data_IF_518098441797
#
_entry.id   IF_518098441797
#
_cell.length_a   1.000
_cell.length_b   1.000
_cell.length_c   1.000
_cell.angle_alpha   90.00
_cell.angle_beta   90.00
_cell.angle_gamma   90.00
#
_symmetry.space_group_name_H-M   'P 1'
#
loop_
_entity.id
_entity.type
_entity.pdbx_description
1 polymer ?
#
# COMPACT_ATOMS: atom_id res chain seq x y z
N UNK A 1 15.57 38.87 6.87
CA UNK A 1 14.43 38.46 7.32
C UNK A 1 14.15 37.22 6.79
N UNK A 2 14.76 36.42 6.24
CA UNK A 2 14.52 35.04 5.51
C UNK A 2 14.04 33.82 6.59
N UNK A 3 12.33 33.21 6.19
CA UNK A 3 12.18 32.18 6.79
C UNK A 3 12.96 31.24 6.29
N UNK A 4 13.98 30.35 7.50
CA UNK A 4 14.25 29.69 7.04
C UNK A 4 13.37 27.98 7.33
N UNK A 5 13.36 28.01 5.91
CA UNK A 5 12.70 26.80 5.70
C UNK A 5 13.21 25.12 6.60
N UNK A 6 12.57 24.92 8.08
CA UNK A 6 12.81 23.53 8.65
C UNK A 6 12.62 22.79 7.24
N UNK A 7 13.55 21.98 7.14
CA UNK A 7 13.72 20.39 6.20
C UNK A 7 12.87 19.36 7.56
N UNK A 8 11.70 19.37 6.83
CA UNK A 8 10.72 18.24 7.99
C UNK A 8 11.41 16.86 7.31
N UNK A 9 12.12 16.96 8.58
CA UNK A 9 12.01 15.15 8.34
C UNK A 9 11.47 13.85 7.91
N UNK A 10 11.43 13.61 7.44
CA UNK A 10 10.20 12.12 7.30
C UNK A 10 11.08 11.26 7.56
N UNK A 11 10.50 10.30 8.73
CA UNK A 11 10.68 9.09 8.94
C UNK A 11 9.98 7.97 8.72
N UNK A 12 10.44 6.77 8.16
CA UNK A 12 9.57 5.20 8.25
C UNK A 12 10.15 4.27 9.24
N UNK A 13 8.29 3.69 10.18
CA UNK A 13 9.02 3.38 11.06
C UNK A 13 7.58 2.13 10.64
N UNK A 14 7.92 0.85 11.99
CA UNK A 14 6.32 0.24 12.12
C UNK A 14 5.57 0.94 12.81
N UNK A 15 4.58 0.62 12.08
CA UNK A 15 3.02 1.30 13.00
C UNK A 15 2.78 0.51 14.42
N UNK A 16 2.75 1.54 15.18
CA UNK A 16 1.95 1.43 16.42
C UNK A 16 0.61 1.53 17.13
N UNK A 17 -0.02 0.94 17.85
CA UNK A 17 -1.27 1.24 18.55
C UNK A 17 -1.51 2.98 18.96
N UNK A 18 -0.87 4.23 19.23
CA UNK A 18 -1.06 5.30 18.79
C UNK A 18 -1.04 5.88 17.48
N UNK A 19 -1.03 4.95 16.67
CA UNK A 19 -0.94 5.20 14.95
C UNK A 19 -2.37 5.14 14.65
N UNK A 20 -3.21 4.43 15.36
CA UNK A 20 -4.28 3.67 14.84
C UNK A 20 -5.70 4.95 14.09
N UNK A 21 -5.36 5.21 14.60
CA UNK A 21 -6.98 6.64 14.11
C UNK A 21 -5.92 7.29 13.45
N UNK A 22 -4.93 7.78 12.79
CA UNK A 22 -4.38 8.23 11.87
C UNK A 22 -4.32 7.23 10.59
N UNK A 23 -4.21 6.07 10.69
CA UNK A 23 -4.22 5.02 9.60
C UNK A 23 -5.87 4.61 9.22
N UNK A 24 -6.44 4.80 9.92
CA UNK A 24 -8.14 4.52 9.72
C UNK A 24 -8.57 6.02 9.15
N UNK A 25 -7.63 7.15 9.55
CA UNK A 25 -7.94 8.30 8.42
C UNK A 25 -7.21 8.46 6.78
N UNK A 26 -6.53 7.83 6.90
CA UNK A 26 -5.52 8.01 5.55
C UNK A 26 -6.21 6.60 4.71
N UNK A 27 -6.55 5.37 5.30
CA UNK A 27 -7.94 4.38 4.56
C UNK A 27 -8.54 4.99 3.79
N UNK A 28 -9.33 6.04 4.82
CA UNK A 28 -10.79 6.71 4.25
C UNK A 28 -10.45 7.52 3.00
N UNK A 29 -9.31 8.48 3.41
CA UNK A 29 -8.94 9.38 2.17
C UNK A 29 -8.46 8.28 1.05
N UNK A 30 -7.92 7.37 0.99
CA UNK A 30 -7.57 6.58 0.04
C UNK A 30 -8.91 5.97 -0.84
N UNK A 31 -10.07 5.24 0.49
CA UNK A 31 -10.81 4.87 -0.56
C UNK A 31 -12.23 6.12 -1.31
N UNK A 32 -11.69 7.37 -0.66
CA UNK A 32 -12.58 8.75 -1.72
C UNK A 32 -11.62 8.79 -2.91
N UNK A 33 -10.37 8.62 -2.54
CA UNK A 33 -9.80 8.99 -4.26
C UNK A 33 -9.73 8.01 -5.03
N UNK A 34 -10.11 6.73 -4.66
CA UNK A 34 -10.54 5.43 -5.65
C UNK A 34 -11.99 5.49 -5.80
N UNK A 35 -12.42 5.90 -5.15
CA UNK A 35 -13.79 5.84 -5.60
C UNK A 35 -14.17 6.71 -6.97
N UNK A 36 -13.35 8.25 -6.60
CA UNK A 36 -13.22 9.23 -7.65
C UNK A 36 -12.91 9.06 -8.70
N UNK A 37 -12.04 7.75 -8.34
CA UNK A 37 -10.59 7.48 -9.69
C UNK A 37 -12.26 6.04 -10.70
N UNK A 38 -12.59 5.46 -10.01
CA UNK A 38 -13.51 4.29 -10.54
C UNK A 38 -14.88 3.77 -9.59
N UNK A 39 -15.78 4.75 -9.93
CA UNK A 39 -16.91 4.03 -9.01
C UNK A 39 -17.39 3.11 -8.90
N UNK A 40 -17.28 2.55 -10.00
CA UNK A 40 -17.62 0.95 -10.20
C UNK A 40 -17.07 -0.24 -9.53
N UNK A 41 -15.41 0.01 -9.48
CA UNK A 41 -14.82 -0.70 -8.86
C UNK A 41 -14.68 -0.70 -7.17
N UNK A 42 -14.70 0.68 -6.90
CA UNK A 42 -14.34 1.02 -5.75
C UNK A 42 -15.15 2.14 -5.17
N UNK A 43 -14.79 1.79 -3.45
CA UNK A 43 -15.82 2.52 -2.30
C UNK A 43 -15.06 3.23 -1.15
N UNK A 44 -15.40 4.47 -0.67
CA UNK A 44 -15.74 4.45 0.86
C UNK A 44 -15.69 3.73 1.86
N UNK A 45 -15.09 2.97 2.36
CA UNK A 45 -15.16 1.63 3.33
C UNK A 45 -15.74 2.16 4.65
N UNK A 46 -16.45 1.45 5.60
CA UNK A 46 -17.26 2.11 6.86
C UNK A 46 -15.96 2.21 8.08
N UNK A 47 -16.41 3.43 8.35
CA UNK A 47 -15.08 3.66 9.64
C UNK A 47 -15.10 2.57 10.64
N UNK A 48 -15.96 2.01 10.71
CA UNK A 48 -16.28 0.78 12.48
C UNK A 48 -14.75 -0.54 11.87
N UNK A 49 -15.58 -0.95 10.55
CA UNK A 49 -15.12 -1.58 10.09
C UNK A 49 -13.47 -1.42 9.66
N UNK A 50 -13.40 -0.03 8.93
CA UNK A 50 -11.66 0.27 8.99
C UNK A 50 -10.34 0.16 10.20
N UNK A 51 -11.59 0.86 11.09
CA UNK A 51 -10.65 0.67 12.68
C UNK A 51 -10.80 -0.61 13.26
N UNK A 52 -11.57 -1.77 12.86
CA UNK A 52 -11.29 -3.12 13.62
C UNK A 52 -10.49 -3.84 12.97
N UNK A 53 -10.25 -3.38 11.95
CA UNK A 53 -9.01 -4.20 10.68
C UNK A 53 -7.50 -3.54 11.52
N UNK A 54 -7.56 -2.57 11.21
CA UNK A 54 -6.57 -1.90 11.94
C UNK A 54 -6.10 -1.96 13.37
N UNK A 55 -6.76 -2.19 14.08
CA UNK A 55 -6.99 -2.68 15.46
C UNK A 55 -6.00 -4.58 15.61
N UNK A 56 -6.99 -5.22 14.50
CA UNK A 56 -6.51 -6.52 14.53
C UNK A 56 -4.89 -6.42 14.00
N UNK A 57 -4.67 -5.91 12.89
CA UNK A 57 -3.61 -5.98 12.56
C UNK A 57 -2.10 -5.33 13.31
N UNK A 58 -2.58 -4.30 14.50
CA UNK A 58 -1.64 -4.02 15.18
C UNK A 58 -1.61 -4.91 16.20
N UNK A 59 -2.42 -5.45 16.82
CA UNK A 59 -2.59 -6.83 17.86
C UNK A 59 -1.70 -7.81 17.70
N UNK A 60 -1.64 -7.65 16.77
CA UNK A 60 -1.27 -9.69 15.95
C UNK A 60 0.46 -9.64 15.31
N UNK A 61 0.99 -10.53 15.77
CA UNK A 61 2.40 -10.76 15.58
C UNK A 61 2.62 -11.49 14.34
N UNK A 62 2.68 -10.83 13.26
CA UNK A 62 2.78 -11.76 11.94
C UNK A 62 4.17 -11.61 11.47
N UNK A 63 4.66 -12.81 11.66
CA UNK A 63 6.21 -12.71 10.90
C UNK A 63 6.03 -13.32 9.42
N UNK A 64 5.13 -12.88 8.74
CA UNK A 64 4.72 -13.00 6.82
C UNK A 64 4.28 -11.54 6.37
N UNK A 65 4.05 -10.65 7.38
CA UNK A 65 3.44 -8.92 6.88
C UNK A 65 3.97 -8.01 8.21
N UNK A 66 3.85 -6.68 7.27
CA UNK A 66 4.53 -5.22 7.75
C UNK A 66 3.62 -4.37 7.55
N UNK A 67 3.18 -3.29 8.54
CA UNK A 67 2.54 -2.28 8.40
C UNK A 67 3.36 -1.35 8.92
N UNK A 68 4.05 -0.41 7.90
CA UNK A 68 4.89 0.59 7.80
C UNK A 68 4.53 2.10 8.21
N UNK A 69 4.41 3.01 8.42
CA UNK A 69 4.44 4.04 8.77
C UNK A 69 5.45 5.17 8.32
N UNK A 70 4.98 6.36 7.54
CA UNK A 70 5.78 7.53 7.58
C UNK A 70 5.15 8.75 8.40
N UNK A 71 6.41 9.11 9.14
CA UNK A 71 5.86 9.84 10.16
C UNK A 71 6.59 11.55 9.67
N UNK A 72 6.07 12.13 9.59
CA UNK A 72 6.17 13.94 10.15
C UNK A 72 5.85 14.49 11.48
N UNK A 73 6.92 15.17 12.60
CA UNK A 73 6.26 15.70 13.08
C UNK A 73 5.18 15.01 14.30
N UNK A 74 5.38 13.46 14.22
CA UNK A 74 4.49 13.16 15.09
C UNK A 74 3.16 12.35 14.32
N UNK A 75 3.13 12.83 13.39
CA UNK A 75 1.98 12.90 12.08
C UNK A 75 2.29 11.77 11.29
N UNK A 76 1.38 10.72 10.88
CA UNK A 76 1.37 9.86 10.17
C UNK A 76 0.80 10.39 8.92
N UNK A 77 1.46 10.44 8.05
CA UNK A 77 1.50 11.04 6.52
C UNK A 77 1.60 10.05 5.73
N UNK A 78 1.37 8.69 5.50
CA UNK A 78 1.64 7.24 4.84
C UNK A 78 1.89 6.28 5.55
N UNK A 79 0.96 5.22 4.76
CA UNK A 79 1.33 3.91 5.25
C UNK A 79 2.15 2.57 4.07
N UNK A 80 2.63 1.96 4.51
CA UNK A 80 2.71 0.55 3.51
C UNK A 80 2.30 -0.87 4.17
N UNK A 81 1.84 -1.70 3.35
CA UNK A 81 1.53 -2.80 3.99
C UNK A 81 2.04 -3.76 3.23
N UNK A 82 2.97 -4.46 3.40
CA UNK A 82 3.88 -5.61 2.75
C UNK A 82 3.90 -6.84 3.58
N UNK A 83 3.53 -8.03 2.43
CA UNK A 83 3.32 -9.06 3.15
C UNK A 83 4.16 -9.82 2.06
N UNK A 84 4.70 -11.67 2.56
CA UNK A 84 4.69 -12.49 1.80
C UNK A 84 3.63 -13.69 1.95
N UNK A 85 3.76 -13.92 0.73
CA UNK A 85 2.79 -14.75 -0.29
C UNK A 85 3.00 -16.43 0.34
N UNK A 86 2.12 -17.43 0.74
CA UNK A 86 2.67 -18.87 0.93
C UNK A 86 3.12 -19.35 -0.91
N UNK A 87 4.38 -20.32 -0.90
CA UNK A 87 4.53 -20.74 -2.23
C UNK A 87 3.76 -21.05 -2.54
N UNK A 88 3.42 -21.30 -3.64
CA UNK A 88 2.39 -21.84 -4.90
C UNK A 88 2.46 -23.54 -4.36
N UNK A 89 1.79 -23.82 -4.52
CA UNK A 89 1.41 -25.52 -4.50
C UNK A 89 1.88 -26.21 -5.31
N UNK A 90 2.65 -27.43 -5.20
CA UNK A 90 3.67 -28.13 -6.30
C UNK A 90 2.79 -28.24 -7.31
N UNK A 91 0.93 -28.68 -7.59
CA UNK A 91 0.55 -29.15 -8.64
C UNK A 91 0.29 -28.14 -9.68
N UNK A 92 0.73 -26.22 -9.39
CA UNK A 92 0.62 -25.46 -10.03
C UNK A 92 1.83 -24.83 -10.98
N UNK A 93 1.44 -24.87 -12.06
CA UNK A 93 2.47 -24.47 -13.28
C UNK A 93 3.07 -23.31 -12.76
N UNK A 94 3.17 -22.51 -11.50
CA UNK A 94 3.60 -21.02 -11.36
C UNK A 94 4.98 -21.63 -10.73
N UNK A 95 6.36 -20.66 -11.57
CA UNK A 95 7.66 -21.18 -10.37
C UNK A 95 7.28 -20.58 -9.07
N UNK A 96 8.19 -21.52 -7.95
CA UNK A 96 7.66 -21.33 -6.49
C UNK A 96 8.93 -20.18 -6.67
N UNK A 97 8.98 -19.00 -7.27
CA UNK A 97 9.68 -17.34 -6.72
C UNK A 97 8.99 -16.93 -5.22
N UNK A 98 9.91 -17.07 -4.12
CA UNK A 98 9.17 -16.07 -3.11
C UNK A 98 8.71 -14.63 -3.85
N UNK A 99 7.48 -14.64 -3.35
CA UNK A 99 7.07 -13.36 -4.26
C UNK A 99 5.83 -12.74 -3.02
N UNK A 100 5.84 -11.42 -2.63
CA UNK A 100 4.60 -10.90 -1.92
C UNK A 100 4.15 -9.34 -2.45
N UNK A 101 3.07 -9.14 -1.64
CA UNK A 101 2.59 -7.99 -1.99
C UNK A 101 2.48 -7.15 -1.30
N UNK A 102 2.65 -5.30 -2.11
CA UNK A 102 2.66 -4.01 -1.46
C UNK A 102 1.78 -3.39 -2.03
N UNK A 103 1.12 -2.70 -0.94
CA UNK A 103 0.34 -1.87 -1.36
C UNK A 103 0.51 -0.47 -0.11
N UNK A 104 0.42 0.51 -0.81
CA UNK A 104 1.39 1.92 -0.19
C UNK A 104 0.31 3.17 -0.60
N UNK A 105 -0.04 3.64 0.61
CA UNK A 105 -0.65 5.15 0.44
C UNK A 105 0.41 6.03 1.07
N UNK A 106 -0.41 7.45 0.38
CA UNK A 106 0.32 8.64 0.97
C UNK A 106 -0.77 9.75 0.72
N UNK A 107 -0.68 10.65 2.01
CA UNK A 107 -1.47 11.25 2.12
C UNK A 107 -1.60 12.36 0.71
N UNK A 108 -2.41 13.21 0.39
CA UNK A 108 -2.65 13.72 -0.43
C UNK A 108 -1.90 14.97 -0.46
N UNK A 109 -1.87 15.64 0.50
CA UNK A 109 -1.02 16.63 0.96
C UNK A 109 0.62 16.51 0.82
N UNK A 110 0.83 15.75 0.97
CA UNK A 110 2.72 15.16 0.84
C UNK A 110 3.02 14.65 -0.01
N UNK A 111 2.60 14.48 -1.44
CA UNK A 111 3.01 14.07 -2.43
C UNK A 111 4.18 14.98 -2.89
N UNK A 112 5.44 14.42 -3.83
CA UNK A 112 6.26 14.67 -4.10
C UNK A 112 7.30 15.43 -2.98
N UNK A 113 7.36 15.26 -1.94
CA UNK A 113 8.49 14.87 -0.99
C UNK A 113 9.25 14.07 -0.72
N UNK A 114 8.96 12.71 -1.49
CA UNK A 114 9.72 11.35 -1.54
C UNK A 114 9.56 10.56 -0.49
N UNK A 115 8.07 10.67 0.02
CA UNK A 115 7.31 10.13 1.34
C UNK A 115 6.97 8.60 0.67
N UNK A 116 6.70 8.63 -0.79
CA UNK A 116 6.13 7.03 -0.97
C UNK A 116 7.71 5.82 -1.11
N UNK A 117 8.67 7.09 -1.88
CA UNK A 117 10.16 6.43 -2.10
C UNK A 117 10.74 6.09 -1.15
N UNK A 118 10.28 6.44 0.41
CA UNK A 118 11.00 6.03 1.43
C UNK A 118 10.08 4.61 2.18
N UNK A 119 9.27 4.58 2.27
CA UNK A 119 8.24 3.81 2.37
C UNK A 119 8.23 2.59 1.77
N UNK A 120 8.75 2.84 0.35
CA UNK A 120 8.48 1.36 -0.60
C UNK A 120 9.89 0.82 -0.77
N UNK A 121 10.91 1.86 -0.25
CA UNK A 121 12.51 1.34 0.12
C UNK A 121 11.91 0.49 1.74
N UNK A 122 11.29 0.93 2.09
CA UNK A 122 11.68 -0.03 3.84
C UNK A 122 10.59 -1.04 3.50
N UNK A 123 9.35 -1.16 2.58
CA UNK A 123 8.94 -2.51 2.14
C UNK A 123 9.77 -2.91 1.42
N UNK A 124 10.89 -2.85 1.03
CA UNK A 124 11.59 -3.78 -0.11
C UNK A 124 12.81 -4.02 0.78
N UNK A 125 13.24 -3.51 2.49
CA UNK A 125 14.52 -4.20 2.97
C UNK A 125 13.39 -5.15 3.92
N UNK A 126 12.23 -4.88 4.55
CA UNK A 126 11.56 -5.88 4.81
C UNK A 126 11.06 -7.20 4.15
N UNK A 127 10.77 -6.74 2.62
CA UNK A 127 10.81 -8.15 2.23
C UNK A 127 12.05 -8.98 1.56
N UNK A 128 13.31 -8.25 1.39
CA UNK A 128 14.34 -8.83 1.70
C UNK A 128 14.77 -9.88 3.06
N UNK A 129 14.68 -9.21 4.15
CA UNK A 129 15.04 -9.78 5.46
C UNK A 129 13.87 -10.99 5.46
N UNK A 130 12.98 -11.20 4.96
CA UNK A 130 11.80 -12.56 4.93
C UNK A 130 11.83 -13.09 3.28
N UNK A 131 13.07 -13.15 2.67
CA UNK A 131 13.71 -13.81 1.63
C UNK A 131 12.56 -13.59 0.53
N UNK A 132 11.77 -12.94 0.50
CA UNK A 132 11.01 -12.22 -0.60
C UNK A 132 11.84 -11.84 -1.60
N UNK A 133 11.64 -12.54 -3.10
CA UNK A 133 12.19 -12.50 -4.15
C UNK A 133 11.79 -11.19 -5.01
N UNK A 134 10.35 -11.22 -5.18
CA UNK A 134 9.50 -10.14 -6.19
C UNK A 134 8.58 -9.60 -5.23
N UNK A 135 8.41 -8.39 -5.37
CA UNK A 135 7.13 -7.67 -5.03
C UNK A 135 6.01 -7.57 -6.24
N UNK A 136 4.69 -7.19 -5.79
CA UNK A 136 3.55 -7.55 -6.52
C UNK A 136 2.71 -5.98 -6.19
N UNK A 137 2.88 -5.14 -6.72
CA UNK A 137 2.04 -3.78 -6.76
C UNK A 137 0.69 -4.03 -7.49
N UNK A 138 -0.53 -4.50 -7.58
CA UNK A 138 -1.62 -3.94 -7.59
C UNK A 138 -2.09 -2.44 -7.97
N UNK A 139 -2.31 -2.05 -9.53
CA UNK A 139 -2.38 -0.72 -9.80
C UNK A 139 -3.50 -0.67 -10.59
N UNK A 140 -4.63 0.26 -10.10
CA UNK A 140 -5.51 0.72 -11.37
C UNK A 140 -5.13 1.10 -12.51
N UNK A 141 -5.73 0.60 -14.25
CA UNK A 141 -5.08 1.15 -15.06
C UNK A 141 -5.08 2.47 -15.40
N UNK A 142 -5.94 3.24 -14.51
CA UNK A 142 -6.17 4.62 -14.50
C UNK A 142 -5.30 5.19 -13.81
N UNK A 143 -4.85 4.78 -12.98
CA UNK A 143 -4.05 5.55 -11.50
C UNK A 143 -2.53 5.81 -12.20
N UNK A 144 -2.52 6.61 -13.11
CA UNK A 144 -1.68 6.88 -13.92
C UNK A 144 -0.19 7.45 -12.98
N UNK A 145 -1.05 8.44 -12.23
CA UNK A 145 0.41 8.71 -11.22
C UNK A 145 0.95 7.73 -10.36
N UNK A 146 0.76 6.70 -9.90
CA UNK A 146 0.70 5.03 -9.23
C UNK A 146 1.88 4.24 -10.43
N UNK A 147 1.37 4.25 -11.14
CA UNK A 147 1.81 3.38 -12.84
C UNK A 147 3.46 4.10 -12.98
N UNK A 148 3.06 5.42 -12.83
CA UNK A 148 4.12 6.07 -13.01
C UNK A 148 5.74 6.27 -12.50
N UNK A 149 4.91 6.02 -10.95
CA UNK A 149 5.66 5.96 -9.86
C UNK A 149 6.38 4.57 -9.45
N UNK A 150 6.11 3.96 -10.05
CA UNK A 150 6.30 1.83 -9.75
C UNK A 150 7.13 2.32 -11.04
N UNK A 151 7.40 2.25 -12.31
CA UNK A 151 7.54 2.67 -13.26
C UNK A 151 9.14 3.12 -13.04
N UNK A 152 9.60 4.43 -12.54
CA UNK A 152 10.63 4.73 -12.45
C UNK A 152 11.40 4.02 -10.92
N UNK A 153 10.62 3.23 -10.56
CA UNK A 153 11.35 1.96 -9.60
C UNK A 153 11.62 0.90 -10.26
N UNK A 154 11.70 0.68 -11.45
CA UNK A 154 12.20 -0.83 -11.97
C UNK A 154 10.48 -1.61 -11.79
N UNK A 155 9.45 -1.27 -11.33
CA UNK A 155 8.18 -2.25 -11.86
C UNK A 155 8.42 -2.37 -13.01
N UNK A 156 7.50 -3.87 -13.62
CA UNK A 156 7.06 -4.12 -14.77
C UNK A 156 6.09 -4.79 -14.75
N UNK A 157 5.54 -4.45 -15.53
CA UNK A 157 4.26 -5.62 -16.19
C UNK A 157 4.48 -7.03 -15.84
N UNK A 158 3.02 -7.71 -15.16
CA UNK A 158 3.86 -8.97 -15.18
C UNK A 158 2.52 -10.06 -15.02
N UNK A 159 0.78 -9.27 -15.42
CA UNK A 159 -0.19 -10.12 -15.71
C UNK A 159 -1.01 -8.76 -16.01
N UNK A 160 -2.34 -9.41 -16.42
CA UNK A 160 -3.48 -8.18 -17.40
C UNK A 160 -4.26 -9.22 -16.08
N UNK A 161 -5.30 -8.46 -15.82
CA UNK A 161 -6.59 -8.19 -14.94
C UNK A 161 -7.57 -7.96 -16.00
N UNK A 162 -8.52 -9.13 -16.62
CA UNK A 162 -9.72 -9.26 -17.56
C UNK A 162 -11.11 -9.16 -16.28
N UNK A 163 -11.90 -8.13 -16.67
CA UNK A 163 -13.65 -8.37 -15.87
C UNK A 163 -14.56 -8.47 -17.37
N UNK A 164 -15.38 -9.66 -16.70
CA UNK A 164 -16.76 -9.44 -17.40
C UNK A 164 -17.71 -9.66 -16.46
N UNK A 165 -18.62 -8.64 -16.84
CA UNK A 165 -19.78 -8.50 -16.06
C UNK A 165 -21.00 -9.90 -16.40
N UNK A 166 -21.25 -10.38 -15.34
CA UNK A 166 -22.45 -11.57 -15.80
C UNK A 166 -23.33 -11.15 -15.96
N UNK A 167 -23.99 -9.69 -15.67
CA UNK A 167 -25.72 -9.70 -15.70
C UNK A 167 -26.15 -9.15 -17.39
N UNK A 168 -25.27 -9.81 -18.04
CA UNK A 168 -25.71 -10.09 -19.18
C UNK A 168 -25.77 -11.72 -19.56
N UNK A 169 -25.97 -12.35 -19.15
CA UNK A 169 -25.91 -13.58 -19.69
C UNK A 169 -27.18 -14.29 -19.01
N UNK A 170 -28.26 -13.26 -20.13
CA UNK A 170 -29.62 -13.76 -20.41
C UNK A 170 -30.18 -13.84 -22.09
N UNK A 171 -29.30 -15.31 -22.76
CA UNK A 171 -29.76 -15.33 -24.34
C UNK A 171 -30.18 -16.53 -24.40
#
# INVERSE_FOLDING_TARGET
MGADRQETTVTVRPARYGDLEELVELRLENGRVHAALDPSVYRVPDRAAVHSHFDAELAADHGGRALLVAVVEQRVIGLAEVSADPPPPAHQILLPVPTGHLHLVVAAYERGQGVGRRLERAAREWASLHSVRQLVAGIHVDNHPALDFYDRRGYRDNATIRLADLDDVSG
#
